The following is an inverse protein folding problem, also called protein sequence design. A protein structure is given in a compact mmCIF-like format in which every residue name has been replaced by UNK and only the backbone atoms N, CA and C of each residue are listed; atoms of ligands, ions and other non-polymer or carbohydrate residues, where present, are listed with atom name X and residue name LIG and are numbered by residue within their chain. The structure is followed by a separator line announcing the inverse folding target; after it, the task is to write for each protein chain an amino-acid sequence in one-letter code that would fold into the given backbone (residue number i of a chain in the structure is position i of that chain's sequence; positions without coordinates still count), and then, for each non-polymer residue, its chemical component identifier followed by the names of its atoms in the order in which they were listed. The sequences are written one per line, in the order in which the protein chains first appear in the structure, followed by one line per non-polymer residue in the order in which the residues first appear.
data_IF_024534205864
#
_entry.id   IF_024534205864
#
_cell.length_a   1.000
_cell.length_b   1.000
_cell.length_c   1.000
_cell.angle_alpha   90.00
_cell.angle_beta   90.00
_cell.angle_gamma   90.00
#
_symmetry.space_group_name_H-M   'P 1'
#
loop_
_entity.id
_entity.type
_entity.pdbx_description
1 polymer ?
#
# COMPACT_ATOMS: atom_id res chain seq x y z
N UNK A 1 11.23 -16.49 7.75
CA UNK A 1 11.15 -15.48 8.93
C UNK A 1 10.59 -15.29 9.76
N UNK A 2 11.92 -14.93 10.82
CA UNK A 2 11.45 -14.58 12.28
C UNK A 2 11.12 -12.92 12.47
N UNK A 3 10.42 -12.50 13.11
CA UNK A 3 10.50 -10.98 13.05
C UNK A 3 11.10 -10.78 14.79
N UNK A 4 11.79 -9.87 14.64
CA UNK A 4 12.70 -9.18 15.66
C UNK A 4 11.93 -8.40 16.00
N UNK A 5 11.18 -7.68 17.05
CA UNK A 5 10.29 -6.60 17.37
C UNK A 5 11.19 -5.76 18.57
N UNK A 6 11.24 -4.29 17.78
CA UNK A 6 12.24 -3.98 18.74
C UNK A 6 11.81 -3.30 20.37
N UNK A 7 10.30 -4.04 20.42
CA UNK A 7 9.33 -3.45 21.73
C UNK A 7 8.66 -4.78 21.67
N UNK A 8 8.88 -5.99 22.62
CA UNK A 8 8.44 -7.26 22.85
C UNK A 8 7.05 -7.01 23.38
N UNK A 9 6.86 -6.09 24.31
CA UNK A 9 5.53 -5.70 24.95
C UNK A 9 4.21 -4.75 24.13
N UNK A 10 4.94 -4.19 23.22
CA UNK A 10 4.09 -3.21 22.47
C UNK A 10 3.53 -4.22 21.16
N UNK A 11 2.65 -3.13 20.79
CA UNK A 11 1.07 -3.77 20.25
C UNK A 11 2.07 -4.03 18.68
N UNK A 12 2.40 -5.65 18.10
CA UNK A 12 2.43 -6.48 17.22
C UNK A 12 1.63 -5.94 15.83
N UNK A 13 2.30 -6.21 14.88
CA UNK A 13 1.65 -6.23 13.50
C UNK A 13 1.15 -7.64 13.44
N UNK A 14 0.28 -7.95 12.87
CA UNK A 14 -0.04 -10.15 12.38
C UNK A 14 0.77 -9.84 11.24
N UNK A 15 1.29 -10.53 11.31
CA UNK A 15 1.94 -11.09 10.20
C UNK A 15 0.97 -12.22 9.31
N UNK A 16 0.83 -11.79 7.87
CA UNK A 16 -0.09 -12.79 6.84
C UNK A 16 0.90 -13.08 5.99
N UNK A 17 0.66 -14.60 5.37
CA UNK A 17 0.77 -15.06 4.50
C UNK A 17 -0.01 -15.74 3.60
N UNK A 18 0.21 -15.51 1.74
CA UNK A 18 -0.42 -16.79 1.00
C UNK A 18 0.56 -17.00 0.34
N UNK A 19 0.54 -18.76 -0.23
CA UNK A 19 2.40 -18.78 -0.36
C UNK A 19 3.89 -18.09 -0.19
N UNK A 20 4.57 -17.79 -1.06
CA UNK A 20 5.53 -17.11 -0.70
C UNK A 20 5.15 -15.52 -0.76
N UNK A 21 3.83 -14.60 -0.66
CA UNK A 21 4.04 -13.41 -0.24
C UNK A 21 3.45 -13.10 1.22
N UNK A 22 4.27 -12.34 1.72
CA UNK A 22 3.87 -11.90 3.10
C UNK A 22 3.50 -10.57 2.97
N UNK A 23 2.45 -9.82 3.94
CA UNK A 23 2.38 -9.14 4.66
C UNK A 23 1.93 -8.72 6.10
N UNK A 24 1.83 -7.48 6.26
CA UNK A 24 1.29 -7.44 7.81
C UNK A 24 0.40 -6.26 7.62
N UNK A 25 -0.30 -6.64 9.19
CA UNK A 25 -2.37 -6.00 9.40
C UNK A 25 -1.99 -5.75 10.76
N UNK A 26 -2.32 -4.46 10.88
CA UNK A 26 -2.59 -3.87 12.24
C UNK A 26 -3.86 -4.75 12.91
N UNK A 27 -3.77 -5.52 13.72
CA UNK A 27 -4.84 -6.04 14.60
C UNK A 27 -6.03 -5.16 14.66
N UNK A 28 -6.10 -3.63 15.24
CA UNK A 28 -6.51 -2.93 15.26
C UNK A 28 -8.17 -2.24 14.24
N UNK A 29 -7.13 -2.73 13.01
CA UNK A 29 -7.96 -2.17 11.77
C UNK A 29 -8.60 -3.68 11.26
N UNK A 30 -7.95 -4.89 11.76
CA UNK A 30 -8.64 -6.27 11.55
C UNK A 30 -9.88 -6.34 12.46
N UNK A 31 -10.24 -5.70 13.59
CA UNK A 31 -11.13 -5.78 14.50
C UNK A 31 -12.15 -4.68 14.12
N UNK A 32 -12.27 -3.77 13.68
CA UNK A 32 -12.69 -3.19 12.75
C UNK A 32 -14.09 -3.54 11.75
N UNK A 33 -13.53 -4.86 11.22
CA UNK A 33 -14.59 -5.65 9.72
C UNK A 33 -14.62 -5.10 9.03
N UNK A 34 -14.50 -3.25 8.54
CA UNK A 34 -14.46 -2.75 7.68
C UNK A 34 -14.06 -2.94 6.32
N UNK A 35 -12.63 -3.04 6.72
CA UNK A 35 -11.29 -2.88 5.33
C UNK A 35 -10.79 -3.94 5.45
N UNK A 36 -10.02 -4.38 4.19
CA UNK A 36 -8.62 -4.87 4.12
C UNK A 36 -7.91 -3.87 3.72
N UNK A 37 -6.44 -4.53 4.48
CA UNK A 37 -5.60 -3.76 4.28
C UNK A 37 -4.22 -4.72 4.90
N UNK A 38 -2.91 -4.14 4.53
CA UNK A 38 -1.90 -4.57 4.59
C UNK A 38 -0.48 -3.78 3.95
N UNK A 39 0.91 -4.24 4.86
CA UNK A 39 2.09 -3.15 4.96
C UNK A 39 2.78 -4.22 4.09
N UNK A 40 2.51 -4.34 3.31
CA UNK A 40 4.33 -5.32 1.73
C UNK A 40 5.45 -5.43 2.32
N UNK A 41 5.37 -6.49 2.89
CA UNK A 41 6.51 -6.84 2.85
C UNK A 41 7.77 -6.66 1.13
N UNK A 42 9.26 -7.22 1.47
CA UNK A 42 10.05 -7.42 0.35
C UNK A 42 9.65 -8.54 0.19
N UNK A 43 9.01 -9.42 0.38
CA UNK A 43 9.06 -10.75 -0.11
C UNK A 43 8.04 -11.48 -0.98
N UNK A 44 8.47 -12.14 -1.38
CA UNK A 44 7.37 -13.19 -2.16
C UNK A 44 6.69 -12.88 -3.70
N UNK A 45 7.83 -11.57 -3.82
CA UNK A 45 7.94 -11.41 -5.45
C UNK A 45 8.59 -12.02 -6.72
N UNK A 46 8.57 -11.24 -7.86
CA UNK A 46 9.99 -11.90 -8.87
C UNK A 46 10.83 -11.33 -9.15
N UNK A 47 10.90 -9.83 -8.76
CA UNK A 47 11.95 -9.09 -9.11
C UNK A 47 13.39 -9.55 -8.21
N UNK A 48 14.37 -9.06 -8.92
CA UNK A 48 15.73 -9.82 -8.91
C UNK A 48 16.52 -8.63 -8.29
N UNK A 49 18.08 -8.69 -7.55
CA UNK A 49 19.07 -8.14 -7.28
C UNK A 49 18.49 -7.05 -6.47
N UNK A 50 18.63 -5.69 -6.64
CA UNK A 50 18.84 -4.72 -5.73
C UNK A 50 16.86 -4.59 -5.18
N UNK A 51 16.03 -5.12 -6.47
CA UNK A 51 14.85 -4.65 -6.05
C UNK A 51 14.10 -6.13 -5.42
N UNK A 52 15.04 -7.10 -5.74
CA UNK A 52 14.19 -8.69 -4.55
C UNK A 52 13.56 -8.54 -3.27
N UNK A 53 12.51 -8.76 -3.41
CA UNK A 53 11.80 -9.54 -4.29
C UNK A 53 10.88 -9.09 -5.25
N UNK A 54 9.69 -8.02 -3.93
CA UNK A 54 8.70 -7.45 -4.27
C UNK A 54 8.62 -6.35 -4.25
N UNK A 55 9.25 -5.75 -5.56
CA UNK A 55 9.16 -4.55 -5.44
C UNK A 55 8.00 -3.83 -6.28
N UNK A 56 7.23 -3.16 -6.14
CA UNK A 56 5.84 -2.09 -6.29
C UNK A 56 6.65 -0.70 -7.04
N UNK A 57 7.22 -0.28 -7.38
CA UNK A 57 7.85 0.78 -7.73
C UNK A 57 7.68 0.25 -9.22
N UNK A 58 7.08 1.44 -10.36
CA UNK A 58 7.75 1.58 -11.54
C UNK A 58 9.16 2.30 -12.17
N UNK A 59 9.20 3.31 -11.00
CA UNK A 59 10.56 4.16 -11.37
C UNK A 59 11.77 4.26 -10.87
N UNK A 60 11.82 2.99 -10.34
CA UNK A 60 13.27 3.02 -9.53
C UNK A 60 14.16 1.88 -10.58
N UNK A 61 13.62 1.48 -11.53
CA UNK A 61 14.74 0.83 -12.43
C UNK A 61 14.25 -0.55 -12.69
N UNK A 62 13.51 -1.46 -12.36
CA UNK A 62 13.33 -2.60 -12.29
C UNK A 62 12.27 -3.08 -13.38
N UNK A 63 12.35 -4.29 -13.96
CA UNK A 63 11.39 -5.05 -15.15
C UNK A 63 9.86 -4.30 -14.99
N UNK A 64 9.30 -3.88 -15.95
CA UNK A 64 7.94 -3.68 -15.76
C UNK A 64 7.16 -4.36 -15.33
N UNK A 65 7.18 -5.94 -16.17
CA UNK A 65 6.61 -7.09 -16.12
C UNK A 65 7.01 -7.67 -14.34
N UNK A 66 7.87 -7.72 -14.09
CA UNK A 66 8.44 -7.93 -12.51
C UNK A 66 7.32 -7.08 -11.93
N UNK A 67 7.19 -5.40 -11.82
CA UNK A 67 6.65 -4.81 -11.09
C UNK A 67 4.90 -5.25 -11.15
N UNK A 68 4.68 -5.43 -12.46
CA UNK A 68 2.87 -6.18 -12.47
C UNK A 68 2.79 -7.44 -11.88
N UNK A 69 3.59 -8.04 -12.04
CA UNK A 69 3.70 -9.34 -11.63
C UNK A 69 3.32 -9.70 -9.94
N UNK A 70 4.17 -8.25 -9.56
CA UNK A 70 4.19 -8.14 -7.91
C UNK A 70 2.94 -7.86 -7.49
N UNK A 71 2.30 -6.74 -8.48
CA UNK A 71 1.20 -6.28 -8.27
C UNK A 71 -0.25 -7.47 -8.00
N UNK A 72 0.06 -8.42 -9.04
CA UNK A 72 -0.97 -9.38 -9.62
C UNK A 72 -0.60 -10.15 -7.83
N UNK A 73 0.85 -10.61 -7.43
CA UNK A 73 0.57 -11.36 -6.05
C UNK A 73 0.01 -10.76 -4.89
N UNK A 74 0.48 -9.29 -5.10
CA UNK A 74 -0.07 -9.11 -3.73
C UNK A 74 -1.67 -8.47 -3.57
N UNK A 75 -2.30 -8.48 -5.18
CA UNK A 75 -3.65 -8.19 -5.37
C UNK A 75 -4.54 -9.64 -4.43
N UNK A 76 -4.10 -10.60 -5.16
CA UNK A 76 -4.15 -11.87 -4.87
C UNK A 76 -4.30 -12.50 -3.80
N UNK A 77 -3.20 -11.94 -2.60
CA UNK A 77 -2.81 -12.35 -1.33
C UNK A 77 -3.40 -11.61 -0.55
N UNK A 78 -3.78 -10.20 -0.65
CA UNK A 78 -4.38 -9.52 0.17
C UNK A 78 -6.03 -9.89 0.30
N UNK A 79 -6.45 -9.76 -1.13
CA UNK A 79 -7.82 -10.48 -1.38
C UNK A 79 -8.66 -8.89 -2.27
N UNK A 80 -8.07 -8.62 -2.86
CA UNK A 80 -8.34 -7.45 -3.88
C UNK A 80 -8.14 -7.64 -5.17
N UNK A 81 -9.11 -7.07 -6.05
CA UNK A 81 -8.74 -7.04 -7.91
C UNK A 81 -8.06 -5.66 -7.93
N UNK A 82 -6.79 -6.35 -8.90
CA UNK A 82 -5.35 -5.34 -9.09
C UNK A 82 -6.21 -4.37 -9.91
N UNK A 83 -6.90 -4.08 -10.46
CA UNK A 83 -7.87 -3.47 -11.19
C UNK A 83 -8.42 -2.10 -10.35
N UNK A 84 -8.38 -2.12 -8.83
CA UNK A 84 -8.80 -1.50 -7.86
C UNK A 84 -8.17 -0.55 -7.36
N UNK A 85 -7.11 -1.12 -7.44
CA UNK A 85 -5.99 -0.33 -6.94
C UNK A 85 -5.71 1.26 -7.60
N UNK A 86 -5.45 2.35 -6.72
CA UNK A 86 -5.25 3.54 -7.03
C UNK A 86 -4.08 4.23 -6.45
N UNK A 87 -2.48 4.37 -7.21
CA UNK A 87 -1.58 5.08 -6.63
C UNK A 87 -1.46 6.44 -6.70
N UNK A 88 -0.87 7.11 -5.42
CA UNK A 88 -0.30 8.44 -5.63
C UNK A 88 0.69 8.60 -6.13
N UNK A 89 1.35 9.31 -6.72
CA UNK A 89 2.21 10.31 -7.02
C UNK A 89 3.26 10.80 -5.95
N UNK A 90 3.93 10.32 -5.06
CA UNK A 90 4.22 11.01 -3.75
C UNK A 90 5.90 11.99 -4.35
N UNK A 91 5.73 12.96 -3.58
CA UNK A 91 6.95 14.22 -3.99
C UNK A 91 7.38 14.42 -2.74
N UNK A 92 6.76 14.28 -1.47
CA UNK A 92 7.54 14.70 -0.06
C UNK A 92 6.43 16.04 0.09
N UNK A 93 5.31 16.16 0.13
CA UNK A 93 4.33 17.79 0.14
C UNK A 93 3.25 16.85 1.07
N UNK A 94 2.14 18.05 1.00
CA UNK A 94 1.37 17.91 2.21
C UNK A 94 -0.31 17.38 1.70
N UNK A 95 -0.36 17.51 -0.19
CA UNK A 95 -1.56 17.73 -0.54
C UNK A 95 -1.62 16.03 -0.90
N UNK A 96 -3.34 16.17 -0.46
CA UNK A 96 -4.16 15.18 -0.14
C UNK A 96 -5.75 15.35 -1.27
N UNK A 97 -5.38 13.81 -1.80
CA UNK A 97 -6.96 14.04 -2.95
C UNK A 97 -7.87 12.59 -2.31
N UNK A 98 -9.24 13.02 -3.19
CA UNK A 98 -10.18 12.20 -2.86
C UNK A 98 -9.85 11.31 -3.99
N UNK A 99 -10.01 9.78 -3.65
CA UNK A 99 -9.43 8.63 -4.49
C UNK A 99 -11.38 7.94 -4.93
N UNK A 100 -11.61 8.09 -6.10
CA UNK A 100 -12.79 7.97 -6.70
C UNK A 100 -13.14 6.67 -7.56
N UNK A 101 -14.21 6.08 -7.60
CA UNK A 101 -14.05 4.42 -8.74
C UNK A 101 -13.45 4.95 -10.39
N UNK A 102 -13.65 6.06 -10.99
CA UNK A 102 -13.42 6.44 -12.01
C UNK A 102 -12.05 6.29 -12.02
N UNK A 103 -11.21 6.48 -10.96
CA UNK A 103 -9.72 6.41 -11.15
C UNK A 103 -9.10 4.63 -10.65
N UNK A 104 -9.25 4.31 -10.50
CA UNK A 104 -9.22 2.67 -9.96
C UNK A 104 -8.31 2.12 -11.47
N UNK A 105 -6.91 1.43 -11.20
CA UNK A 105 -6.05 1.05 -12.07
C UNK A 105 -5.10 2.32 -12.40
N UNK A 106 -5.16 3.13 -11.64
CA UNK A 106 -3.86 4.40 -11.88
C UNK A 106 -3.03 4.42 -10.98
N UNK A 107 -1.71 4.24 -12.06
CA UNK A 107 -0.30 3.71 -11.34
C UNK A 107 -0.09 2.49 -11.45
N UNK A 108 -1.04 1.54 -11.76
CA UNK A 108 -0.73 0.36 -11.80
C UNK A 108 -1.14 -0.29 -13.27
N UNK A 109 -2.16 0.07 -13.58
CA UNK A 109 -2.21 -0.53 -14.91
C UNK A 109 -2.61 0.48 -16.35
N UNK A 110 -2.98 1.77 -15.70
CA UNK A 110 -2.47 2.94 -16.59
C UNK A 110 -2.31 4.49 -16.02
N UNK A 111 -1.58 5.05 -16.69
CA UNK A 111 -0.54 6.17 -16.24
C UNK A 111 -1.75 7.18 -15.15
N UNK A 112 -1.21 7.66 -13.66
CA UNK A 112 -1.67 8.62 -13.00
C UNK A 112 -1.88 9.99 -13.62
N UNK A 113 -3.63 10.38 -13.28
CA UNK A 113 -3.73 11.46 -14.06
C UNK A 113 -3.48 12.61 -12.77
N UNK A 114 -3.08 12.40 -11.90
CA UNK A 114 -3.02 13.12 -10.67
C UNK A 114 -1.70 13.21 -10.10
N UNK A 115 -0.80 14.18 -9.88
CA UNK A 115 0.80 14.35 -9.68
C UNK A 115 0.70 15.10 -8.63
N UNK A 116 1.93 14.81 -7.69
CA UNK A 116 2.15 15.90 -6.58
C UNK A 116 1.25 15.47 -5.47
N UNK A 117 0.73 13.95 -5.34
CA UNK A 117 -0.21 13.59 -4.12
C UNK A 117 0.62 12.64 -2.89
N UNK A 118 0.40 12.73 -1.85
CA UNK A 118 1.57 11.93 -0.73
C UNK A 118 0.35 11.90 -0.18
N UNK A 119 -0.95 12.19 -0.13
CA UNK A 119 -2.09 11.64 0.57
C UNK A 119 -3.35 11.17 0.19
N UNK A 120 -4.22 10.27 0.19
CA UNK A 120 -5.32 9.83 -0.48
C UNK A 120 -6.64 9.48 0.59
N UNK A 121 -7.66 9.72 0.18
CA UNK A 121 -8.82 9.45 1.32
C UNK A 121 -9.89 8.84 0.41
N UNK A 122 -10.91 8.07 0.43
CA UNK A 122 -12.19 8.00 0.12
C UNK A 122 -13.15 7.13 0.56
N UNK A 123 -14.58 7.14 0.24
CA UNK A 123 -15.55 6.58 0.65
C UNK A 123 -16.31 5.92 0.08
N UNK A 124 -15.10 5.36 -0.73
CA UNK A 124 -16.20 4.44 -2.20
C UNK A 124 -15.80 3.27 -1.84
N UNK A 125 -16.67 2.55 -1.87
CA UNK A 125 -16.47 0.47 -1.66
C UNK A 125 -15.69 -0.06 -2.83
N UNK A 126 -14.78 -0.65 -2.49
CA UNK A 126 -13.52 -1.07 -3.86
C UNK A 126 -12.48 -0.23 -4.43
N UNK A 127 -12.50 0.41 -3.97
CA UNK A 127 -11.24 1.69 -4.35
C UNK A 127 -10.32 1.02 -3.29
N UNK A 128 -9.10 1.00 -3.39
CA UNK A 128 -7.74 0.35 -2.68
C UNK A 128 -7.00 1.45 -3.44
N UNK A 129 -6.70 2.03 -1.65
CA UNK A 129 -5.35 3.30 -2.15
C UNK A 129 -4.05 2.60 -1.44
N UNK A 130 -3.12 2.86 -2.44
CA UNK A 130 -1.70 2.78 -2.69
C UNK A 130 -0.75 4.33 -2.38
N UNK A 131 0.25 3.67 -1.21
CA UNK A 131 0.98 4.43 -1.19
C UNK A 131 2.43 3.90 -1.01
N UNK A 132 3.75 4.57 -1.84
CA UNK A 132 5.02 3.48 -1.15
C UNK A 132 6.11 4.06 -0.41
N UNK A 133 6.62 3.50 0.56
CA UNK A 133 8.02 3.19 1.33
C UNK A 133 8.77 2.85 1.40
N UNK A 134 10.31 3.20 1.68
CA UNK A 134 10.96 2.93 2.04
C UNK A 134 12.11 3.70 2.64
N UNK A 135 11.32 3.28 4.46
CA UNK A 135 11.47 4.24 5.60
C UNK A 135 10.98 5.61 6.31
N UNK A 136 9.95 6.04 5.09
CA UNK A 136 9.13 6.59 5.54
C UNK A 136 7.88 6.54 6.12
N UNK A 137 7.01 7.24 6.88
CA UNK A 137 6.26 5.98 8.04
C UNK A 137 4.74 6.65 6.92
N UNK A 138 4.00 5.17 7.30
CA UNK A 138 3.04 5.41 6.52
C UNK A 138 2.01 5.26 7.68
N UNK A 139 0.88 5.97 7.33
CA UNK A 139 -0.45 6.51 8.20
C UNK A 139 -1.39 6.00 7.43
N UNK A 140 -2.26 5.02 8.35
CA UNK A 140 -3.35 4.59 7.68
C UNK A 140 -4.68 5.21 8.84
N UNK A 141 -5.86 5.47 8.02
CA UNK A 141 -7.13 5.78 8.36
C UNK A 141 -8.02 5.35 8.21
N UNK A 142 -8.99 5.23 9.28
CA UNK A 142 -10.21 4.36 9.22
C UNK A 142 -11.48 5.13 9.76
N UNK A 143 -12.41 6.06 9.08
CA UNK A 143 -13.71 6.37 9.63
C UNK A 143 -14.75 5.19 9.62
N UNK A 144 -15.40 4.59 10.99
CA UNK A 144 -15.92 4.03 10.70
C UNK A 144 -17.37 3.83 10.83
N UNK A 145 -17.93 5.11 10.97
CA UNK A 145 -18.73 6.08 10.87
C UNK A 145 -19.44 6.26 9.51
N UNK A 146 -18.25 6.89 9.01
CA UNK A 146 -18.63 7.76 7.65
C UNK A 146 -18.24 6.51 6.54
N UNK A 147 -17.19 5.01 7.07
CA UNK A 147 -17.28 4.01 6.08
C UNK A 147 -16.30 4.89 4.95
N UNK A 148 -15.27 5.63 5.84
CA UNK A 148 -14.23 6.07 4.42
C UNK A 148 -12.77 5.53 4.57
N UNK A 149 -11.73 5.83 4.17
CA UNK A 149 -10.37 5.08 4.60
C UNK A 149 -9.62 6.00 4.09
N UNK A 150 -8.47 6.59 4.76
CA UNK A 150 -7.46 7.47 4.07
C UNK A 150 -6.19 6.61 4.19
N UNK A 151 -5.04 6.85 3.48
CA UNK A 151 -3.65 6.32 3.36
C UNK A 151 -2.87 7.62 3.28
N UNK A 152 -2.21 8.27 3.58
CA UNK A 152 -0.94 8.80 3.58
C UNK A 152 0.77 8.40 4.00
N UNK A 153 1.33 8.83 2.78
CA UNK A 153 2.87 8.96 3.14
C UNK A 153 3.40 10.10 3.80
N UNK A 154 4.33 10.35 5.00
CA UNK A 154 4.24 11.07 5.98
C UNK A 154 5.85 10.85 5.50
N UNK A 155 7.15 11.50 5.25
CA UNK A 155 7.93 11.46 4.96
C UNK A 155 8.65 13.09 5.42
N UNK A 156 9.90 13.11 6.08
CA UNK A 156 10.01 13.84 7.30
C UNK A 156 9.51 15.71 7.10
N UNK A 157 9.88 16.28 4.97
CA UNK A 157 9.17 17.23 4.91
C UNK A 157 7.62 17.21 4.54
N UNK A 158 6.71 15.69 4.55
CA UNK A 158 5.42 16.53 4.81
C UNK A 158 5.29 16.23 6.20
N UNK A 159 5.86 15.67 7.07
CA UNK A 159 5.80 15.84 8.59
C UNK A 159 5.65 16.87 8.93
N UNK A 160 6.62 17.69 8.64
CA UNK A 160 6.97 19.18 9.17
C UNK A 160 6.83 20.52 8.53
#
# INVERSE_FOLDING_TARGET
MKIHWKNEAGPKLRIRRKGEVCWLTYPQLDACGLVRHGFTTRLGGVSEGMWSSMNLSFTRGDKVEHVQENYRRIADAIGFPVEKIVCSDQTHTTNVEVAIAARCGEGVLRPRSRRDVDGMVTDVPGVVLATFYADCVPLYFVDPVRRAIGLSHSGWRGTV
#
